data_IF_554852006329
#
_entry.id   IF_554852006329
#
_cell.length_a   1.000
_cell.length_b   1.000
_cell.length_c   1.000
_cell.angle_alpha   90.00
_cell.angle_beta   90.00
_cell.angle_gamma   90.00
#
_symmetry.space_group_name_H-M   'P 1'
#
loop_
_entity.id
_entity.type
_entity.pdbx_description
1 polymer ?
#
# COMPACT_ATOMS: atom_id res chain seq x y z
N UNK A 1 19.09 31.41 -13.12
CA UNK A 1 18.28 30.94 -13.16
C UNK A 1 18.90 29.33 -13.51
N UNK A 2 18.27 28.84 -12.31
CA UNK A 2 19.09 26.87 -12.58
C UNK A 2 18.22 26.36 -13.37
N UNK A 3 19.03 26.04 -14.49
CA UNK A 3 18.27 24.97 -15.34
C UNK A 3 18.45 23.86 -14.67
N UNK A 4 16.44 23.16 -14.52
CA UNK A 4 16.88 21.50 -13.70
C UNK A 4 16.85 21.11 -15.25
N UNK A 5 17.90 20.21 -15.33
CA UNK A 5 17.91 19.44 -15.94
C UNK A 5 16.95 17.73 -15.32
N UNK A 6 15.91 18.04 -15.98
CA UNK A 6 15.48 16.76 -15.60
C UNK A 6 16.34 15.31 -15.79
N UNK A 7 17.15 14.72 -15.23
CA UNK A 7 17.72 13.87 -15.10
C UNK A 7 17.30 11.98 -14.36
N UNK A 8 16.34 11.77 -15.70
CA UNK A 8 16.03 10.68 -14.91
C UNK A 8 17.97 9.39 -15.03
N UNK A 9 17.64 8.77 -13.56
CA UNK A 9 18.45 7.53 -13.87
C UNK A 9 18.27 6.53 -14.75
N UNK A 10 19.01 5.68 -15.38
CA UNK A 10 18.97 4.70 -15.82
C UNK A 10 18.74 3.59 -14.60
N UNK A 11 17.91 2.28 -15.53
CA UNK A 11 17.03 1.24 -14.51
C UNK A 11 18.86 0.81 -13.70
N UNK A 12 19.96 0.55 -14.50
CA UNK A 12 21.36 -0.07 -13.89
C UNK A 12 21.37 1.28 -12.64
N UNK A 13 21.58 2.30 -12.92
CA UNK A 13 22.11 3.03 -11.72
C UNK A 13 20.95 3.07 -10.69
N UNK A 14 19.90 3.19 -10.76
CA UNK A 14 18.44 3.17 -9.50
C UNK A 14 18.56 1.71 -9.13
N UNK A 15 18.87 0.89 -9.68
CA UNK A 15 19.24 -0.70 -9.04
C UNK A 15 20.40 -0.52 -8.10
N UNK A 16 21.21 -0.03 -8.45
CA UNK A 16 22.62 -0.08 -8.03
C UNK A 16 22.62 0.73 -6.54
N UNK A 17 21.83 1.88 -6.95
CA UNK A 17 21.60 3.12 -5.62
C UNK A 17 20.83 2.28 -4.30
N UNK A 18 19.69 1.79 -4.88
CA UNK A 18 18.89 0.77 -3.95
C UNK A 18 19.70 -0.77 -3.35
N UNK A 19 20.39 -1.07 -4.48
CA UNK A 19 21.28 -2.56 -3.27
C UNK A 19 22.61 -1.78 -3.00
N UNK A 20 23.02 -0.81 -3.04
CA UNK A 20 24.05 -0.08 -2.26
C UNK A 20 23.24 -0.02 -0.47
N UNK A 21 22.36 -0.03 -0.60
CA UNK A 21 21.37 0.90 0.94
C UNK A 21 20.48 -0.03 1.56
N UNK A 22 20.33 -1.40 0.63
CA UNK A 22 19.46 -2.61 0.87
C UNK A 22 20.19 -3.80 1.59
N UNK A 23 21.65 -3.60 0.87
CA UNK A 23 22.67 -5.13 0.23
C UNK A 23 21.36 -5.64 -0.86
N UNK A 24 22.39 -6.57 -1.49
CA UNK A 24 21.65 -6.77 -3.44
C UNK A 24 20.71 -7.47 -2.84
N UNK A 25 21.04 -9.24 -2.07
CA UNK A 25 19.87 -9.73 -1.45
C UNK A 25 18.72 -9.66 -1.06
N UNK A 26 18.77 -8.49 -0.59
CA UNK A 26 17.34 -8.66 0.10
C UNK A 26 16.60 -7.32 -0.93
N UNK A 27 17.59 -6.56 -1.92
CA UNK A 27 16.75 -5.98 -3.20
C UNK A 27 16.24 -6.46 -4.19
N UNK A 28 17.08 -8.15 -4.42
CA UNK A 28 16.56 -8.86 -5.24
C UNK A 28 15.10 -9.59 -4.96
N UNK A 29 14.58 -9.46 -3.56
CA UNK A 29 13.65 -9.57 -2.66
C UNK A 29 12.62 -9.32 -3.15
N UNK A 30 12.80 -7.55 -2.83
CA UNK A 30 11.71 -6.33 -3.44
C UNK A 30 11.49 -6.32 -4.20
N UNK A 31 12.45 -6.78 -5.24
CA UNK A 31 11.89 -6.26 -6.82
C UNK A 31 11.24 -7.55 -7.82
N UNK A 32 11.41 -8.77 -6.91
CA UNK A 32 10.59 -10.12 -7.30
C UNK A 32 9.18 -9.98 -6.62
N UNK A 33 9.15 -9.23 -5.83
CA UNK A 33 7.80 -9.56 -4.86
C UNK A 33 6.61 -8.74 -6.20
N UNK A 34 5.28 -9.05 -5.64
CA UNK A 34 4.48 -8.53 -6.29
C UNK A 34 3.42 -8.18 -4.85
N UNK A 35 2.81 -7.18 -4.53
CA UNK A 35 1.89 -6.16 -3.58
C UNK A 35 0.67 -6.33 -3.98
N UNK A 36 -0.47 -6.27 -3.94
CA UNK A 36 -1.63 -5.63 -4.04
C UNK A 36 -2.20 -4.83 -3.07
N UNK A 37 -2.91 -3.61 -3.42
CA UNK A 37 -3.40 -2.57 -2.49
C UNK A 37 -4.86 -2.28 -3.22
N UNK A 38 -5.77 -3.12 -1.59
CA UNK A 38 -7.14 -2.63 -2.22
C UNK A 38 -7.51 -1.37 -1.41
N UNK A 39 -8.20 -0.79 -2.04
CA UNK A 39 -8.39 0.62 -1.65
C UNK A 39 -7.05 1.89 -1.46
N UNK A 40 -7.40 3.05 -2.14
CA UNK A 40 -6.17 3.99 -2.70
C UNK A 40 -6.75 5.27 -1.56
N UNK A 41 -7.43 4.93 -0.54
CA UNK A 41 -7.58 6.12 0.43
C UNK A 41 -5.84 6.82 1.50
N UNK A 42 -6.64 7.05 2.35
CA UNK A 42 -5.53 7.70 3.50
C UNK A 42 -4.39 6.59 3.65
N UNK A 43 -4.64 4.92 3.95
CA UNK A 43 -3.70 3.96 3.74
C UNK A 43 -3.27 3.58 2.97
N UNK A 44 -3.91 3.33 1.82
CA UNK A 44 -3.44 2.67 0.49
C UNK A 44 -2.10 3.51 0.12
N UNK A 45 -2.36 4.77 -0.35
CA UNK A 45 -1.45 5.64 -0.90
C UNK A 45 -0.49 5.67 -0.34
N UNK A 46 -0.62 5.88 0.95
CA UNK A 46 0.98 6.05 1.65
C UNK A 46 1.47 4.70 1.64
N UNK A 47 0.99 3.71 1.53
CA UNK A 47 1.31 1.81 1.55
C UNK A 47 2.22 2.09 0.15
N UNK A 48 1.43 2.16 -1.14
CA UNK A 48 1.96 2.39 -2.27
C UNK A 48 3.40 3.34 -2.01
N UNK A 49 3.22 4.87 -1.81
CA UNK A 49 4.56 5.25 -1.66
C UNK A 49 5.37 4.61 -1.07
N UNK A 50 5.29 4.11 0.32
CA UNK A 50 6.45 3.37 0.92
C UNK A 50 7.12 2.11 0.18
N UNK A 51 6.40 1.56 -0.15
CA UNK A 51 6.50 0.60 -1.04
C UNK A 51 7.73 0.60 -2.21
N UNK A 52 7.15 1.34 -3.17
CA UNK A 52 7.20 2.25 -4.27
C UNK A 52 8.68 2.66 -3.99
N UNK A 53 9.03 3.30 -3.02
CA UNK A 53 10.25 3.70 -2.44
C UNK A 53 11.49 3.22 -1.58
N UNK A 54 11.08 1.98 -1.44
CA UNK A 54 11.27 0.71 -0.81
C UNK A 54 12.07 -0.02 -2.18
N UNK A 55 11.80 -0.09 -3.47
CA UNK A 55 12.01 -0.98 -4.83
C UNK A 55 11.06 -1.95 -4.97
N UNK A 56 9.59 -2.03 -4.04
CA UNK A 56 9.42 -2.95 -4.82
C UNK A 56 8.70 -3.71 -6.40
N UNK A 57 9.16 -4.71 -7.01
CA UNK A 57 8.97 -4.45 -8.41
C UNK A 57 7.56 -4.17 -8.83
N UNK A 58 6.44 -4.71 -8.55
CA UNK A 58 5.33 -4.94 -8.75
C UNK A 58 4.23 -4.58 -7.68
N UNK A 59 2.84 -3.42 -8.34
CA UNK A 59 2.36 -2.94 -7.10
C UNK A 59 0.82 -3.15 -8.13
N UNK A 60 -0.25 -3.84 -7.57
CA UNK A 60 -1.15 -3.66 -8.01
C UNK A 60 -2.30 -2.96 -7.33
N UNK A 61 -3.10 -1.75 -7.90
CA UNK A 61 -3.73 -1.29 -7.51
C UNK A 61 -5.06 -1.31 -7.87
N UNK A 62 -6.27 -1.19 -6.62
CA UNK A 62 -7.50 -1.46 -7.11
C UNK A 62 -8.26 -0.40 -5.86
N UNK A 63 -8.88 0.10 -6.79
CA UNK A 63 -9.96 1.47 -6.86
C UNK A 63 -10.84 1.74 -7.37
N UNK A 64 -12.12 2.17 -7.22
CA UNK A 64 -12.97 2.81 -8.25
C UNK A 64 -13.66 4.35 -7.93
N UNK A 65 -13.01 5.02 -6.64
CA UNK A 65 -13.13 6.29 -6.24
C UNK A 65 -12.03 7.15 -7.40
N UNK A 66 -12.55 8.32 -7.37
CA UNK A 66 -12.30 9.52 -8.19
C UNK A 66 -11.45 10.62 -6.64
N UNK A 67 -10.24 11.20 -7.28
CA UNK A 67 -9.50 12.02 -6.16
C UNK A 67 -10.87 13.07 -5.70
N UNK A 68 -10.85 13.74 -4.55
CA UNK A 68 -12.05 14.31 -4.25
C UNK A 68 -11.04 15.23 -2.92
N UNK A 69 -11.46 16.44 -2.68
CA UNK A 69 -10.80 17.72 -1.79
C UNK A 69 -10.59 17.24 -0.76
N UNK A 70 -11.94 16.73 0.11
CA UNK A 70 -11.67 16.31 0.91
C UNK A 70 -10.91 15.44 1.69
N UNK A 71 -9.98 14.88 0.65
CA UNK A 71 -8.75 13.51 0.55
C UNK A 71 -7.50 14.12 0.90
N UNK A 72 -7.30 15.21 0.10
CA UNK A 72 -6.06 15.84 0.34
C UNK A 72 -5.19 16.04 1.50
N UNK A 73 -6.12 16.13 2.49
CA UNK A 73 -5.36 16.50 3.43
C UNK A 73 -4.74 15.31 4.26
N UNK A 74 -5.05 13.73 3.90
CA UNK A 74 -4.24 12.66 4.25
C UNK A 74 -4.08 11.57 3.11
N UNK A 75 -4.30 11.64 1.91
CA UNK A 75 -4.22 10.85 0.79
C UNK A 75 -2.76 11.53 -0.57
N UNK A 76 -2.20 10.44 -0.81
CA UNK A 76 -0.98 10.85 -1.86
C UNK A 76 -1.06 11.66 -2.98
N UNK A 77 -1.93 12.77 -3.00
CA UNK A 77 -2.61 13.32 -4.49
C UNK A 77 -2.37 14.46 -4.30
N UNK A 78 -2.51 15.28 -5.61
CA UNK A 78 -1.64 16.56 -5.73
C UNK A 78 -3.23 17.13 -6.44
N UNK A 79 -3.29 18.71 -5.86
CA UNK A 79 -4.64 19.94 -6.17
C UNK A 79 -4.65 19.41 -7.88
N UNK A 80 -3.78 18.96 -8.49
CA UNK A 80 -4.06 19.50 -9.65
C UNK A 80 -4.70 18.06 -10.14
N UNK A 81 -4.75 17.09 -9.62
CA UNK A 81 -5.08 15.39 -10.17
C UNK A 81 -6.73 14.99 -9.16
N UNK A 82 -7.53 16.50 -9.04
CA UNK A 82 -8.74 16.45 -8.24
C UNK A 82 -9.94 16.19 -9.75
N UNK A 83 -11.13 15.25 -9.61
CA UNK A 83 -11.73 14.41 -10.09
C UNK A 83 -10.98 13.30 -10.46
N UNK A 84 -9.83 13.45 -11.08
CA UNK A 84 -9.04 12.03 -11.58
C UNK A 84 -9.59 10.41 -10.78
N UNK A 85 -9.52 9.54 -11.70
CA UNK A 85 -9.24 8.10 -11.09
C UNK A 85 -8.02 7.99 -9.59
N UNK A 86 -8.22 7.55 -8.76
CA UNK A 86 -7.57 7.47 -7.20
C UNK A 86 -6.14 6.66 -8.38
N UNK A 87 -6.65 5.74 -9.02
CA UNK A 87 -5.58 4.35 -9.39
C UNK A 87 -4.68 5.05 -10.51
N UNK A 88 -5.41 6.34 -11.28
CA UNK A 88 -4.65 6.78 -12.37
C UNK A 88 -3.60 8.00 -12.35
N UNK A 89 -4.55 8.89 -11.00
CA UNK A 89 -3.49 9.51 -10.44
C UNK A 89 -2.61 8.92 -9.43
N UNK A 90 -2.55 8.29 -8.67
CA UNK A 90 -1.36 7.52 -8.18
C UNK A 90 -0.36 6.60 -8.59
N UNK A 91 -0.68 6.13 -9.82
CA UNK A 91 0.44 5.25 -10.74
C UNK A 91 1.29 6.64 -11.06
N UNK A 92 0.73 7.36 -11.69
CA UNK A 92 1.45 9.20 -12.32
C UNK A 92 2.10 9.37 -10.93
N UNK A 93 2.02 9.30 -9.49
CA UNK A 93 2.71 9.70 -8.72
C UNK A 93 4.05 8.65 -7.95
N UNK A 94 3.46 7.93 -8.80
CA UNK A 94 4.18 6.33 -8.43
C UNK A 94 5.45 6.82 -9.48
N UNK A 95 5.25 6.59 -10.39
CA UNK A 95 6.31 6.65 -11.67
C UNK A 95 7.29 7.96 -11.70
N UNK A 96 6.69 9.07 -10.88
CA UNK A 96 7.61 10.36 -10.72
C UNK A 96 8.19 9.80 -9.43
N UNK A 97 8.38 9.14 -8.59
CA UNK A 97 9.21 8.76 -7.22
C UNK A 97 9.88 7.59 -7.65
N UNK A 98 9.49 6.22 -8.46
CA UNK A 98 9.96 5.19 -9.03
C UNK A 98 9.91 4.85 -10.44
N UNK A 99 10.66 5.24 -11.31
CA UNK A 99 10.38 5.34 -13.03
C UNK A 99 10.17 4.08 -13.16
N UNK A 100 10.98 2.72 -12.84
CA UNK A 100 11.26 1.23 -12.80
C UNK A 100 10.34 0.70 -12.44
N UNK A 101 9.29 1.48 -11.67
CA UNK A 101 8.34 0.15 -10.63
C UNK A 101 7.04 -0.20 -11.49
N UNK A 102 6.73 -1.10 -11.50
CA UNK A 102 5.62 -2.23 -12.51
C UNK A 102 4.56 -1.51 -11.73
N UNK A 103 3.21 -0.75 -12.13
CA UNK A 103 2.28 -0.34 -11.72
C UNK A 103 1.11 -1.34 -12.95
N UNK A 104 0.50 -2.00 -12.41
CA UNK A 104 -0.97 -2.51 -12.69
C UNK A 104 -2.05 -1.78 -11.87
N UNK A 105 -3.11 -1.46 -12.80
CA UNK A 105 -4.30 -0.76 -12.25
C UNK A 105 -5.68 -1.48 -12.51
N UNK A 106 -6.70 -1.07 -11.54
CA UNK A 106 -7.98 -1.71 -11.61
C UNK A 106 -8.90 -0.97 -11.37
N UNK A 107 -9.42 0.16 -11.65
CA UNK A 107 -10.52 1.10 -11.78
C UNK A 107 -12.21 0.36 -11.31
N UNK A 108 -12.28 -0.32 -10.36
CA UNK A 108 -13.10 -1.09 -10.37
C UNK A 108 -13.24 -1.55 -8.87
N UNK A 109 -14.59 -1.99 -8.48
CA UNK A 109 -15.36 -2.01 -6.91
C UNK A 109 -14.71 -3.59 -6.99
N UNK A 110 -14.50 -3.68 -5.81
CA UNK A 110 -13.61 -5.21 -5.51
C UNK A 110 -15.51 -6.26 -5.00
N UNK A 111 -15.26 -7.09 -5.02
CA UNK A 111 -16.52 -7.62 -4.93
C UNK A 111 -16.15 -9.17 -4.80
N UNK A 112 -17.64 -10.48 -4.39
CA UNK A 112 -17.08 -11.91 -4.40
C UNK A 112 -16.93 -12.73 -5.54
N UNK A 113 -17.16 -11.63 -6.63
CA UNK A 113 -17.23 -12.13 -7.62
C UNK A 113 -15.82 -12.17 -8.37
N UNK A 114 -15.11 -11.26 -7.90
CA UNK A 114 -13.87 -10.14 -9.07
C UNK A 114 -12.75 -10.62 -8.05
N UNK A 115 -12.77 -10.72 -6.66
CA UNK A 115 -11.83 -10.66 -5.75
C UNK A 115 -10.40 -11.85 -6.47
N UNK A 116 -11.01 -13.11 -6.26
CA UNK A 116 -9.77 -14.31 -6.76
C UNK A 116 -9.13 -13.93 -8.04
N UNK A 117 -9.80 -13.68 -8.95
CA UNK A 117 -9.43 -13.21 -10.63
C UNK A 117 -8.45 -12.10 -10.40
N UNK A 118 -8.80 -10.71 -9.42
CA UNK A 118 -8.04 -9.32 -9.62
C UNK A 118 -6.50 -9.70 -8.62
N UNK A 119 -6.75 -10.33 -7.47
CA UNK A 119 -5.46 -11.03 -6.87
C UNK A 119 -4.55 -11.95 -6.86
N UNK A 120 -4.85 -12.54 -7.95
CA UNK A 120 -4.32 -14.38 -8.20
C UNK A 120 -2.95 -13.96 -8.52
N UNK A 121 -2.31 -12.99 -9.28
CA UNK A 121 -0.55 -12.55 -8.95
C UNK A 121 0.08 -11.96 -8.03
N UNK A 122 -1.01 -11.56 -6.81
CA UNK A 122 -0.50 -10.86 -5.75
C UNK A 122 0.64 -12.07 -4.59
N UNK A 123 1.38 -11.42 -4.12
CA UNK A 123 1.85 -12.31 -3.37
C UNK A 123 1.68 -11.85 -1.65
N UNK A 124 1.46 -10.53 -2.05
CA UNK A 124 0.67 -10.29 -0.29
C UNK A 124 -0.38 -8.76 -0.73
N UNK A 125 -1.43 -8.87 0.03
CA UNK A 125 -2.57 -8.31 -0.22
C UNK A 125 -2.64 -7.35 0.87
N UNK A 126 -2.32 -5.97 0.63
CA UNK A 126 -3.04 -4.99 1.36
C UNK A 126 -4.43 -4.55 1.78
N UNK A 127 -5.12 -4.98 2.89
CA UNK A 127 -6.16 -4.60 2.74
C UNK A 127 -6.10 -2.82 3.20
N UNK A 128 -6.97 -1.90 2.69
CA UNK A 128 -6.81 -0.38 3.03
C UNK A 128 -8.36 0.33 2.47
N UNK A 129 -9.34 -0.64 2.95
CA UNK A 129 -10.85 -0.43 2.29
C UNK A 129 -11.14 0.68 3.79
N UNK A 130 -12.04 1.12 3.79
CA UNK A 130 -12.74 2.41 4.55
C UNK A 130 -14.18 1.49 5.04
N UNK A 131 -14.97 1.45 4.64
CA UNK A 131 -15.97 0.28 4.43
C UNK A 131 -16.06 -1.12 5.40
N UNK A 132 -16.21 -0.91 6.58
CA UNK A 132 -16.24 -2.49 7.38
C UNK A 132 -16.62 -3.32 6.98
N UNK A 133 -17.58 -3.33 6.24
CA UNK A 133 -18.06 -4.78 5.47
C UNK A 133 -17.46 -5.08 3.72
N UNK A 134 -17.01 -4.04 3.43
CA UNK A 134 -15.70 -4.21 2.65
C UNK A 134 -14.56 -4.50 2.94
N UNK A 135 -13.92 -4.41 4.55
CA UNK A 135 -13.05 -5.17 4.76
C UNK A 135 -13.20 -6.23 4.94
N UNK A 136 -14.25 -6.99 5.50
CA UNK A 136 -14.47 -8.21 6.28
C UNK A 136 -14.74 -9.20 5.05
N UNK A 137 -15.56 -8.92 3.63
CA UNK A 137 -15.81 -8.91 2.52
C UNK A 137 -14.09 -9.73 2.05
N UNK A 138 -13.39 -9.02 2.26
CA UNK A 138 -11.91 -8.72 1.43
C UNK A 138 -11.22 -9.96 1.71
N UNK A 139 -10.93 -9.97 3.28
CA UNK A 139 -10.57 -10.63 4.32
C UNK A 139 -11.12 -11.82 4.28
N UNK A 140 -12.53 -12.19 4.83
CA UNK A 140 -12.98 -13.81 4.65
C UNK A 140 -12.59 -14.16 3.14
N UNK A 141 -12.54 -13.73 1.90
CA UNK A 141 -12.45 -13.98 0.98
C UNK A 141 -10.95 -14.55 0.77
N UNK A 142 -10.16 -13.69 0.95
CA UNK A 142 -8.60 -14.06 0.55
C UNK A 142 -8.09 -15.04 1.67
N UNK A 143 -8.84 -14.96 3.05
CA UNK A 143 -8.64 -15.94 3.90
C UNK A 143 -9.07 -17.43 3.86
N UNK A 144 -10.38 -17.68 3.08
CA UNK A 144 -10.83 -19.35 2.92
C UNK A 144 -10.51 -19.32 1.34
N UNK A 145 -10.04 -18.58 0.23
CA UNK A 145 -9.82 -18.91 -0.97
C UNK A 145 -8.79 -18.93 -1.20
N UNK A 146 -7.68 -18.17 -0.55
CA UNK A 146 -6.38 -17.71 -1.08
C UNK A 146 -5.41 -17.84 0.57
N UNK A 147 -5.41 -19.04 0.72
CA UNK A 147 -4.76 -19.35 2.05
C UNK A 147 -3.20 -19.30 2.03
N UNK A 148 -2.68 -19.54 0.76
CA UNK A 148 -1.44 -19.21 0.63
C UNK A 148 -0.87 -17.64 0.59
N UNK A 149 -1.62 -16.73 0.65
CA UNK A 149 -1.35 -15.17 0.18
C UNK A 149 -1.24 -14.81 1.76
N UNK A 150 -0.47 -13.58 1.53
CA UNK A 150 -0.29 -12.82 2.55
C UNK A 150 -1.41 -11.81 2.96
N UNK A 151 -2.24 -11.51 3.80
CA UNK A 151 -2.99 -10.47 4.21
C UNK A 151 -2.89 -9.72 5.46
N UNK A 152 -2.25 -8.26 5.04
CA UNK A 152 -2.22 -7.40 5.67
C UNK A 152 -2.90 -5.76 5.66
N UNK A 153 -3.80 -6.01 7.21
CA UNK A 153 -4.77 -5.16 7.41
C UNK A 153 -4.72 -4.20 8.23
N UNK A 154 -5.89 -3.70 8.67
CA UNK A 154 -5.86 -2.06 9.07
C UNK A 154 -7.06 -1.86 9.99
N UNK A 155 -6.75 -1.39 11.13
CA UNK A 155 -7.75 -1.09 12.17
C UNK A 155 -8.04 -0.47 13.14
N UNK A 156 -8.49 0.69 13.44
CA UNK A 156 -8.11 1.58 14.68
C UNK A 156 -6.76 2.83 14.30
N UNK A 157 -7.34 4.27 13.31
CA UNK A 157 -6.35 5.06 13.71
C UNK A 157 -6.75 6.31 13.81
N UNK A 158 -7.93 6.49 13.95
CA UNK A 158 -8.76 7.56 13.87
C UNK A 158 -8.19 8.44 14.99
N UNK A 159 -8.75 9.66 15.17
CA UNK A 159 -8.27 10.43 16.54
C UNK A 159 -6.77 11.17 16.01
N UNK A 160 -6.43 11.85 17.61
CA UNK A 160 -5.29 12.29 17.80
C UNK A 160 -4.74 11.14 19.48
N UNK A 161 -5.01 10.11 19.32
CA UNK A 161 -4.62 9.64 20.35
C UNK A 161 -3.20 9.47 20.14
N UNK A 162 -2.45 8.52 21.24
CA UNK A 162 -1.09 8.12 21.73
C UNK A 162 -0.37 7.38 20.23
N UNK A 163 0.19 7.77 19.48
CA UNK A 163 0.77 7.29 18.61
C UNK A 163 1.35 5.85 18.89
N UNK A 164 2.02 5.31 20.07
CA UNK A 164 2.14 4.42 20.28
C UNK A 164 1.32 3.03 20.49
N UNK A 165 0.50 3.44 20.63
CA UNK A 165 -0.77 2.52 20.42
C UNK A 165 -1.23 1.98 19.06
N UNK A 166 -0.72 2.46 17.69
CA UNK A 166 -0.79 2.25 16.60
C UNK A 166 0.46 0.60 16.54
N UNK A 167 -0.14 -0.43 16.39
CA UNK A 167 1.20 -1.51 16.36
C UNK A 167 0.37 -2.46 15.29
N UNK A 168 1.26 -2.95 15.43
CA UNK A 168 0.97 -4.53 14.05
C UNK A 168 1.11 -5.88 15.02
N UNK A 169 -0.15 -6.24 14.48
CA UNK A 169 -0.03 -7.43 15.40
C UNK A 169 -0.03 -8.69 14.49
N UNK A 170 0.31 -9.89 14.77
CA UNK A 170 0.22 -11.03 13.79
C UNK A 170 -1.15 -11.91 14.28
N UNK A 171 -2.10 -12.38 13.23
CA UNK A 171 -3.31 -12.67 13.77
C UNK A 171 -3.02 -14.21 13.66
N UNK A 172 -2.75 -15.01 12.61
CA UNK A 172 -2.39 -16.18 11.95
C UNK A 172 -0.92 -15.87 11.27
N UNK A 173 -0.24 -17.50 11.09
CA UNK A 173 0.66 -17.30 9.90
C UNK A 173 1.02 -16.26 8.74
N UNK A 174 0.20 -16.03 8.56
CA UNK A 174 0.15 -15.19 7.30
C UNK A 174 -1.16 -13.81 7.13
N UNK A 175 -1.45 -13.67 8.18
CA UNK A 175 -2.58 -12.67 8.51
C UNK A 175 -1.87 -11.90 9.62
N UNK A 176 -2.19 -10.24 8.99
CA UNK A 176 -1.57 -9.33 10.15
C UNK A 176 -2.48 -8.24 10.34
N UNK A 177 -2.77 -7.66 11.31
CA UNK A 177 -3.56 -6.26 11.33
C UNK A 177 -2.49 -5.18 11.92
N UNK A 178 -2.59 -4.12 11.68
CA UNK A 178 -2.21 -2.69 12.01
C UNK A 178 -3.04 -1.64 12.43
N UNK A 179 -3.10 -1.13 13.63
CA UNK A 179 -3.94 -0.45 13.96
C UNK A 179 -3.89 0.19 15.71
N UNK A 180 -4.15 1.00 16.31
CA UNK A 180 -4.97 0.56 17.93
C UNK A 180 -6.12 -0.43 18.59
N UNK A 181 -6.87 -0.91 16.90
CA UNK A 181 -8.22 -1.66 17.04
C UNK A 181 -9.45 -0.96 18.08
N UNK A 182 -8.79 0.52 18.11
CA UNK A 182 -9.86 0.93 19.62
C UNK A 182 -11.08 1.80 19.15
N UNK A 183 -9.81 3.28 18.07
CA UNK A 183 -10.35 4.15 17.56
C UNK A 183 -11.08 4.41 16.31
N UNK A 184 -12.35 5.12 16.05
CA UNK A 184 -13.37 4.96 15.08
C UNK A 184 -13.47 6.48 14.62
N UNK A 185 -14.05 6.66 13.31
CA UNK A 185 -14.23 7.91 12.68
C UNK A 185 -15.11 8.35 13.19
N UNK A 186 -16.01 7.95 14.01
CA UNK A 186 -17.29 8.52 14.44
C UNK A 186 -17.14 9.15 15.96
N UNK A 187 -15.61 8.60 16.58
CA UNK A 187 -15.65 9.19 18.41
C UNK A 187 -15.53 10.63 17.96
N UNK A 188 -15.43 11.18 17.21
CA UNK A 188 -15.60 12.84 17.31
C UNK A 188 -14.26 12.73 16.13
N UNK A 189 -13.11 13.17 16.69
CA UNK A 189 -12.11 13.72 15.35
C UNK A 189 -11.52 12.55 14.05
N UNK A 190 -12.03 12.62 12.98
CA UNK A 190 -11.68 11.99 12.05
C UNK A 190 -10.75 11.23 11.82
N UNK A 191 -10.26 10.86 10.79
CA UNK A 191 -8.63 10.94 10.30
C UNK A 191 -7.54 11.31 9.92
N UNK A 192 -6.72 12.02 10.90
CA UNK A 192 -6.05 13.01 11.09
C UNK A 192 -4.57 12.12 10.06
N UNK A 193 -3.76 12.98 9.08
CA UNK A 193 -2.86 12.64 8.06
C UNK A 193 -1.61 11.93 8.70
N UNK A 194 -1.57 12.30 10.01
CA UNK A 194 0.12 11.97 10.36
C UNK A 194 -0.53 10.63 11.29
N UNK A 195 -1.61 10.15 11.59
CA UNK A 195 -1.62 8.81 12.17
C UNK A 195 -2.56 8.50 11.64
N UNK A 196 -2.94 8.23 10.81
CA UNK A 196 -3.14 7.34 8.76
C UNK A 196 -1.98 6.81 8.20
N UNK A 197 -1.03 8.10 8.66
CA UNK A 197 0.89 7.76 7.56
C UNK A 197 1.00 6.91 8.50
N UNK A 198 1.19 6.83 10.03
CA UNK A 198 1.71 6.04 10.56
C UNK A 198 1.13 4.44 10.68
N UNK A 199 -0.06 4.45 11.05
CA UNK A 199 -0.49 2.75 10.51
C UNK A 199 -0.15 2.54 9.11
N UNK A 200 -0.25 3.01 8.02
CA UNK A 200 0.38 2.96 6.89
C UNK A 200 1.88 2.91 6.69
N UNK A 201 2.85 3.10 7.56
CA UNK A 201 4.13 2.92 8.03
C UNK A 201 4.40 1.21 8.71
N UNK A 202 3.24 1.18 9.09
CA UNK A 202 3.12 -0.18 9.86
C UNK A 202 2.56 -1.34 8.78
N UNK A 203 2.01 -1.25 8.08
CA UNK A 203 1.46 -1.94 7.20
C UNK A 203 2.39 -2.36 5.93
N UNK A 204 3.11 -0.89 5.60
CA UNK A 204 4.46 -0.83 4.75
C UNK A 204 5.31 -1.75 4.65
N UNK A 205 6.08 -1.40 6.24
CA UNK A 205 6.89 -2.04 7.12
C UNK A 205 6.56 -3.66 7.36
N UNK A 206 5.45 -4.01 7.53
CA UNK A 206 5.36 -5.87 8.24
C UNK A 206 5.57 -6.52 6.43
N UNK A 207 5.11 -5.93 5.30
CA UNK A 207 4.87 -6.43 4.23
C UNK A 207 6.36 -6.51 3.56
N UNK A 208 7.65 -5.59 4.01
CA UNK A 208 9.00 -5.43 3.74
C UNK A 208 9.37 -6.59 4.61
N UNK A 209 9.34 -6.64 5.94
CA UNK A 209 9.47 -7.85 6.54
C UNK A 209 8.94 -9.06 6.11
N UNK A 210 7.74 -9.19 5.63
CA UNK A 210 7.16 -10.69 5.35
C UNK A 210 8.18 -10.81 3.49
N UNK A 211 8.35 -10.20 3.11
CA UNK A 211 9.38 -10.68 1.78
C UNK A 211 10.71 -10.42 2.15
N UNK A 212 11.53 -9.84 2.86
CA UNK A 212 13.07 -10.22 3.47
C UNK A 212 13.28 -11.72 4.23
N UNK A 213 12.42 -12.17 4.76
CA UNK A 213 11.64 -13.43 5.72
C UNK A 213 11.65 -14.72 4.52
N UNK A 214 10.95 -14.40 3.09
CA UNK A 214 11.00 -15.36 2.52
C UNK A 214 12.12 -16.08 1.51
N UNK A 215 12.67 -17.39 2.08
CA UNK A 215 13.53 -18.45 1.28
C UNK A 215 13.28 -17.87 -0.50
N UNK A 216 14.58 -17.60 -0.59
CA UNK A 216 14.19 -17.73 -2.50
C UNK A 216 14.04 -19.05 -2.56
N UNK A 217 12.69 -19.43 -3.65
CA UNK A 217 12.37 -20.85 -3.99
C UNK A 217 13.45 -21.08 -5.19
N UNK A 218 14.38 -22.04 -4.60
CA UNK A 218 15.32 -22.75 -5.44
C UNK A 218 14.84 -23.48 -6.86
#
# INVERSE_FOLDING_TARGET
>A
MWEVVNIIPTKEEWQSALEERHGKELQEKFSSAVVCICGLGGLGSNIAVALARAGIGKLILIDFDRVDITNLHRQQYKVCQLGEYKTNALKENLLEIAPYLKVEIHTQRLTKANITQLLKDADIICEALDIAESKAMLANEVLEKMPEKYLVSASGMAGMGDANLIKTRKITSRFYICGDEVSDVNDGIGLISSRVMLCAAHQAHIVLQIISERRKLQ
#
